data_IF_005662702608
#
_entry.id   IF_005662702608
#
_cell.length_a   1.000
_cell.length_b   1.000
_cell.length_c   1.000
_cell.angle_alpha   90.00
_cell.angle_beta   90.00
_cell.angle_gamma   90.00
#
_symmetry.space_group_name_H-M   'P 1'
#
loop_
_entity.id
_entity.type
_entity.pdbx_description
1 polymer ?
#
# COMPACT_ATOMS: atom_id res chain seq x y z
N UNK A 1 13.16 5.12 13.47
CA UNK A 1 11.95 5.54 13.00
C UNK A 1 11.06 4.73 13.29
N UNK A 2 10.77 3.83 14.08
CA UNK A 2 9.76 2.96 14.71
C UNK A 2 8.87 3.85 15.57
N UNK A 3 9.21 5.23 16.39
CA UNK A 3 8.34 6.06 16.88
C UNK A 3 7.54 7.06 16.06
N UNK A 4 7.77 7.03 14.77
CA UNK A 4 6.97 7.93 13.47
C UNK A 4 5.78 7.11 13.23
N UNK A 5 6.24 5.58 12.74
CA UNK A 5 5.29 4.71 12.19
C UNK A 5 3.96 4.66 13.30
N UNK A 6 4.47 4.46 15.10
CA UNK A 6 3.97 4.14 16.20
C UNK A 6 2.69 5.41 16.35
N UNK A 7 3.29 6.83 16.36
CA UNK A 7 2.28 7.99 16.40
C UNK A 7 1.65 7.47 14.62
N UNK A 8 1.79 7.51 13.40
CA UNK A 8 0.70 7.42 12.80
C UNK A 8 -0.27 6.37 13.21
N UNK A 9 0.31 5.53 13.77
CA UNK A 9 -0.66 4.24 13.78
C UNK A 9 -1.73 4.54 14.83
N UNK A 10 -1.12 5.82 15.68
CA UNK A 10 -2.52 6.31 17.17
C UNK A 10 -3.24 6.91 16.75
N UNK A 11 -2.49 7.98 15.94
CA UNK A 11 -3.18 8.71 14.90
C UNK A 11 -4.67 8.84 14.08
N UNK A 12 -4.13 7.67 13.09
CA UNK A 12 -4.80 7.31 12.27
C UNK A 12 -5.45 5.91 12.50
N UNK A 13 -4.96 5.03 13.21
CA UNK A 13 -5.53 3.22 13.48
C UNK A 13 -6.01 3.03 14.93
N UNK A 14 -6.46 3.90 15.93
CA UNK A 14 -6.24 3.64 17.02
C UNK A 14 -7.20 1.67 17.24
N UNK A 15 -7.99 1.83 16.62
CA UNK A 15 -8.68 0.49 17.13
C UNK A 15 -7.68 -0.91 16.19
N UNK A 16 -6.65 -1.02 15.12
CA UNK A 16 -5.79 -1.55 15.19
C UNK A 16 -4.79 -1.89 16.29
N UNK A 17 -4.03 -0.91 16.84
CA UNK A 17 -3.29 -0.64 17.87
C UNK A 17 -3.74 -1.44 19.05
N UNK A 18 -4.72 -1.15 19.59
CA UNK A 18 -5.75 -1.85 20.63
C UNK A 18 -5.91 -2.92 20.78
N UNK A 19 -6.77 -3.55 19.75
CA UNK A 19 -6.39 -4.81 19.25
C UNK A 19 -5.46 -6.28 19.54
N UNK A 20 -4.64 -5.54 18.61
CA UNK A 20 -2.95 -6.21 18.74
C UNK A 20 -1.55 -5.54 18.70
N UNK A 21 -0.62 -5.72 19.45
CA UNK A 21 0.54 -5.05 19.20
C UNK A 21 1.27 -5.30 17.58
N UNK A 22 1.87 -4.37 17.21
CA UNK A 22 2.14 -4.49 15.51
C UNK A 22 3.78 -5.00 16.40
N UNK A 23 4.23 -5.09 15.33
CA UNK A 23 5.82 -6.11 15.69
C UNK A 23 6.65 -5.38 14.42
N UNK A 24 7.30 -4.34 14.27
CA UNK A 24 8.33 -3.68 13.89
C UNK A 24 9.48 -4.68 13.46
N UNK A 25 10.35 -5.34 12.46
CA UNK A 25 11.49 -5.64 11.93
C UNK A 25 12.16 -4.82 12.05
N UNK A 26 11.88 -3.77 10.66
CA UNK A 26 13.12 -2.56 10.42
C UNK A 26 12.26 -1.75 9.93
N UNK A 27 13.13 -0.52 10.48
CA UNK A 27 12.37 0.75 9.90
C UNK A 27 13.29 1.69 9.32
N UNK A 28 13.81 2.14 7.87
CA UNK A 28 14.65 2.87 8.00
C UNK A 28 14.43 3.65 6.46
N UNK A 29 15.29 5.14 6.30
CA UNK A 29 14.95 5.82 4.85
C UNK A 29 15.63 5.32 4.26
N UNK A 30 14.55 5.47 2.72
CA UNK A 30 15.49 5.17 1.69
C UNK A 30 15.51 6.29 0.51
N UNK A 31 16.47 6.33 -0.24
CA UNK A 31 18.08 6.00 -0.07
C UNK A 31 17.93 6.76 1.22
N UNK A 32 19.55 5.45 1.70
CA UNK A 32 20.29 6.14 2.95
C UNK A 32 20.85 7.43 3.09
N UNK A 33 21.45 8.27 1.82
CA UNK A 33 22.02 9.40 1.57
C UNK A 33 21.60 10.04 1.56
N UNK A 34 21.21 11.40 1.78
CA UNK A 34 19.99 12.40 1.19
C UNK A 34 21.04 13.44 -0.12
N UNK A 35 20.01 12.90 -1.50
CA UNK A 35 20.46 13.70 -2.48
C UNK A 35 20.03 15.14 -2.53
N UNK A 36 21.11 15.77 -2.46
CA UNK A 36 21.26 17.46 -2.39
C UNK A 36 20.45 18.01 -3.49
N UNK A 37 19.97 17.10 -5.29
CA UNK A 37 19.72 17.74 -6.31
C UNK A 37 18.11 17.30 -6.20
N UNK A 38 17.70 16.38 -4.80
CA UNK A 38 15.92 16.17 -4.38
C UNK A 38 15.82 16.81 -2.92
N UNK A 39 15.60 17.84 -3.14
CA UNK A 39 15.17 18.21 -1.65
C UNK A 39 14.07 17.35 -1.15
N UNK A 40 12.67 17.11 -1.99
CA UNK A 40 12.14 16.39 -1.09
C UNK A 40 12.23 15.39 -0.09
N UNK A 41 11.67 14.96 0.76
CA UNK A 41 11.60 14.11 1.89
C UNK A 41 11.86 13.26 1.04
N UNK A 42 12.56 12.03 1.91
CA UNK A 42 12.81 10.62 1.91
C UNK A 42 11.66 9.39 2.00
N UNK A 43 12.04 8.68 1.53
CA UNK A 43 10.56 7.70 1.75
C UNK A 43 11.05 7.09 2.90
N UNK A 44 10.25 5.87 4.35
CA UNK A 44 10.49 5.46 5.10
C UNK A 44 9.99 3.79 4.52
N UNK A 45 10.67 2.84 4.70
CA UNK A 45 10.47 1.34 4.57
C UNK A 45 10.39 0.95 5.87
N UNK A 46 9.10 0.11 5.69
CA UNK A 46 8.83 -0.04 7.30
C UNK A 46 8.54 -1.79 6.77
N UNK A 47 9.46 -2.68 7.52
CA UNK A 47 9.29 -4.13 7.17
C UNK A 47 8.82 -4.80 8.94
N UNK A 48 7.47 -5.08 8.82
CA UNK A 48 6.59 -5.52 9.59
C UNK A 48 6.96 -7.19 10.19
N UNK A 49 6.58 -7.55 11.45
CA UNK A 49 6.90 -8.50 11.41
C UNK A 49 6.14 -10.04 10.94
N UNK A 50 4.74 -9.51 10.44
CA UNK A 50 3.82 -10.28 10.30
C UNK A 50 3.03 -9.51 8.97
N UNK A 51 2.65 -10.47 7.41
CA UNK A 51 2.46 -9.75 6.76
C UNK A 51 0.51 -9.51 6.42
N UNK A 52 0.46 -9.83 7.35
CA UNK A 52 -1.10 -9.86 8.05
C UNK A 52 -1.27 -8.43 8.65
N UNK A 53 -0.44 -8.00 9.13
CA UNK A 53 -0.29 -6.42 10.21
C UNK A 53 -0.45 -5.31 8.55
N UNK A 54 0.72 -5.98 7.73
CA UNK A 54 0.86 -4.94 6.30
C UNK A 54 -0.37 -5.28 5.88
N UNK A 55 -1.25 -6.14 5.55
CA UNK A 55 -2.43 -6.31 4.57
C UNK A 55 -3.24 -5.62 5.44
N UNK A 56 -3.57 -5.39 6.63
CA UNK A 56 -4.44 -4.61 7.33
C UNK A 56 -4.60 -3.61 7.34
N UNK A 57 -3.13 -2.76 7.64
CA UNK A 57 -2.90 -1.62 7.72
C UNK A 57 -3.45 -0.57 6.03
N UNK A 58 -2.91 -1.68 5.26
CA UNK A 58 -2.80 -1.27 3.77
C UNK A 58 -4.38 -1.18 3.67
N UNK A 59 -5.38 -1.99 3.96
CA UNK A 59 -6.59 -1.73 3.85
C UNK A 59 -7.53 -0.49 3.75
N UNK A 60 -7.25 -0.71 5.88
CA UNK A 60 -7.86 0.40 6.67
C UNK A 60 -7.62 2.09 6.16
N UNK A 61 -6.09 1.88 5.46
CA UNK A 61 -5.58 3.21 4.88
C UNK A 61 -6.39 3.13 3.58
N UNK A 62 -6.43 2.35 2.87
CA UNK A 62 -7.49 3.07 1.43
C UNK A 62 -9.21 3.05 1.74
N UNK A 63 -9.46 2.53 2.91
CA UNK A 63 -10.27 2.43 3.43
C UNK A 63 -11.25 4.27 3.79
N UNK A 64 -10.23 4.34 4.70
CA UNK A 64 -9.96 6.17 5.65
C UNK A 64 -9.80 7.07 4.37
N UNK A 65 -9.33 6.36 3.47
CA UNK A 65 -8.39 7.47 2.03
C UNK A 65 -7.40 8.46 2.51
N UNK A 66 -7.66 9.44 3.85
CA UNK A 66 -6.94 10.23 4.42
C UNK A 66 -6.11 9.52 5.21
N UNK A 67 -4.83 9.91 5.36
CA UNK A 67 -3.85 9.34 6.28
C UNK A 67 -3.14 10.67 6.96
N UNK A 68 -2.98 11.25 7.70
CA UNK A 68 -2.07 12.14 8.28
C UNK A 68 -0.60 11.60 9.35
N UNK A 69 0.22 12.72 9.45
CA UNK A 69 1.33 12.53 10.35
C UNK A 69 1.05 13.78 10.66
N UNK A 70 0.82 14.13 12.44
CA UNK A 70 1.13 15.82 12.57
C UNK A 70 0.26 16.11 11.96
N UNK A 71 -0.65 16.13 11.32
CA UNK A 71 -1.87 16.52 10.47
C UNK A 71 -1.45 17.73 9.23
N UNK A 72 -0.28 16.58 9.07
CA UNK A 72 0.54 16.75 7.51
C UNK A 72 -0.09 15.41 6.66
N UNK A 73 -0.83 15.61 5.65
CA UNK A 73 -1.50 14.38 4.45
C UNK A 73 -0.10 13.57 4.30
N UNK A 74 -0.32 12.38 4.67
CA UNK A 74 0.96 11.04 3.74
C UNK A 74 0.13 9.78 3.51
N UNK A 75 1.14 9.32 2.55
CA UNK A 75 0.55 8.38 2.01
C UNK A 75 1.10 6.78 2.33
N UNK A 76 0.31 5.71 2.42
CA UNK A 76 0.81 4.61 2.83
C UNK A 76 0.90 3.79 1.83
N UNK A 77 1.94 3.20 0.98
CA UNK A 77 1.74 2.14 -0.44
C UNK A 77 2.75 1.05 0.29
N UNK A 78 2.36 0.04 -0.71
CA UNK A 78 3.19 -1.13 -0.65
C UNK A 78 4.61 -1.30 -1.25
N UNK A 79 5.62 -1.34 -0.49
CA UNK A 79 6.85 -1.44 -1.38
C UNK A 79 6.97 -2.58 -2.59
N UNK A 80 7.27 -2.83 -3.59
CA UNK A 80 7.40 -4.10 -4.75
C UNK A 80 8.43 -3.48 -5.55
N UNK A 81 8.81 -4.89 -5.82
CA UNK A 81 10.17 -5.08 -7.01
C UNK A 81 9.95 -3.83 -8.26
N UNK A 82 10.82 -3.78 -8.47
CA UNK A 82 10.65 -2.84 -10.14
C UNK A 82 9.94 -3.97 -11.24
N UNK A 83 10.20 -5.22 -11.65
CA UNK A 83 9.48 -5.51 -12.21
C UNK A 83 7.90 -5.65 -11.58
N UNK A 84 7.48 -5.66 -10.51
CA UNK A 84 6.07 -6.08 -10.05
C UNK A 84 5.61 -4.73 -10.37
N UNK A 85 5.99 -3.63 -10.08
CA UNK A 85 5.20 -2.05 -10.29
C UNK A 85 5.18 -1.59 -11.87
N UNK A 86 6.24 -2.31 -12.44
CA UNK A 86 5.56 -2.36 -14.17
C UNK A 86 4.76 -2.77 -14.31
N UNK A 87 4.29 -4.86 -14.07
CA UNK A 87 3.28 -5.07 -14.34
C UNK A 87 2.02 -4.80 -13.92
N UNK A 88 2.16 -3.69 -12.67
CA UNK A 88 0.86 -3.40 -12.30
C UNK A 88 0.97 -1.99 -13.20
N UNK A 89 1.68 -1.63 -13.68
CA UNK A 89 1.23 -0.01 -14.42
C UNK A 89 0.70 -0.90 -15.91
N UNK A 90 0.99 -1.96 -16.64
CA UNK A 90 0.00 -2.10 -17.58
C UNK A 90 -1.20 -2.83 -17.19
N UNK A 91 -1.65 -3.47 -16.26
CA UNK A 91 -3.39 -3.27 -15.49
C UNK A 91 -3.81 -1.65 -15.33
N UNK A 92 -3.12 -0.73 -15.50
CA UNK A 92 -3.81 0.62 -14.57
C UNK A 92 -4.75 1.01 -16.24
N UNK A 93 -4.35 0.39 -17.05
CA UNK A 93 -5.34 1.19 -18.64
C UNK A 93 -6.45 0.63 -18.25
N UNK A 94 -6.64 -0.68 -18.46
CA UNK A 94 -7.45 -2.07 -18.39
C UNK A 94 -8.33 -1.59 -17.23
N UNK A 95 -7.64 -1.54 -15.90
CA UNK A 95 -8.19 -0.94 -14.63
C UNK A 95 -9.26 0.31 -14.89
N UNK A 96 -8.42 1.32 -15.27
CA UNK A 96 -9.50 2.23 -15.61
C UNK A 96 -10.39 2.12 -16.38
N UNK A 97 -10.85 1.43 -18.18
CA UNK A 97 -11.69 0.86 -18.12
C UNK A 97 -12.83 0.13 -17.78
N UNK A 98 -12.10 -0.96 -17.27
CA UNK A 98 -13.46 -1.87 -16.25
C UNK A 98 -13.79 -1.33 -15.24
N UNK A 99 -13.10 -0.07 -14.53
CA UNK A 99 -14.17 0.70 -13.35
C UNK A 99 -15.18 1.59 -14.07
N UNK A 100 -14.82 2.14 -15.33
CA UNK A 100 -15.76 2.46 -16.23
C UNK A 100 -16.78 2.04 -16.67
N UNK A 101 -16.65 0.51 -17.00
CA UNK A 101 -18.12 -0.62 -17.60
C UNK A 101 -18.70 -1.05 -16.16
N UNK A 102 -18.13 -0.60 -14.96
CA UNK A 102 -18.49 -1.40 -13.55
C UNK A 102 -18.39 -2.83 -12.80
N UNK A 103 -17.42 -3.07 -13.75
CA UNK A 103 -16.91 -4.41 -13.55
C UNK A 103 -16.20 -4.52 -12.34
N UNK A 104 -15.70 -3.63 -10.80
CA UNK A 104 -15.55 -3.19 -9.86
C UNK A 104 -13.80 -4.36 -9.78
N UNK A 105 -12.94 -4.11 -10.72
CA UNK A 105 -11.59 -4.92 -10.40
C UNK A 105 -11.05 -4.87 -9.62
N UNK A 106 -10.34 -5.63 -9.26
CA UNK A 106 -9.34 -6.01 -7.97
C UNK A 106 -7.89 -6.23 -8.49
N UNK A 107 -6.89 -5.40 -7.91
CA UNK A 107 -5.63 -5.84 -7.87
C UNK A 107 -4.69 -6.69 -7.07
N UNK A 108 -4.87 -7.80 -7.01
CA UNK A 108 -4.19 -8.76 -6.06
C UNK A 108 -2.77 -8.59 -5.73
N UNK A 109 -2.09 -9.33 -5.00
CA UNK A 109 -0.76 -9.20 -4.46
C UNK A 109 0.47 -9.82 -6.11
N UNK A 110 1.26 -8.99 -6.11
CA UNK A 110 2.25 -9.44 -7.29
C UNK A 110 1.65 -8.48 -8.58
N UNK A 111 0.60 -9.14 -9.48
CA UNK A 111 0.26 -8.24 -10.45
C UNK A 111 -1.11 -8.95 -11.06
N UNK A 112 -1.58 -9.82 -9.97
CA UNK A 112 -2.75 -10.38 -10.66
C UNK A 112 -4.20 -9.79 -10.97
N UNK A 113 -4.80 -9.75 -11.63
CA UNK A 113 -5.91 -8.64 -11.73
C UNK A 113 -7.15 -9.79 -11.50
N UNK A 114 -7.89 -8.95 -10.67
CA UNK A 114 -9.59 -9.98 -10.32
C UNK A 114 -10.54 -9.43 -10.59
N UNK A 115 -11.83 -9.85 -11.37
CA UNK A 115 -12.35 -9.62 -11.99
C UNK A 115 -13.99 -10.43 -11.46
N UNK A 116 -15.03 -10.01 -11.27
CA UNK A 116 -16.18 -10.67 -11.09
C UNK A 116 -17.21 -10.21 -11.96
N UNK A 117 -17.34 -11.21 -13.00
CA UNK A 117 -18.52 -11.47 -14.04
C UNK A 117 -19.81 -11.93 -13.85
N UNK A 118 -21.07 -11.91 -13.71
CA UNK A 118 -21.96 -12.88 -13.76
C UNK A 118 -21.74 -14.02 -12.81
N UNK A 119 -21.00 -13.33 -11.31
CA UNK A 119 -20.99 -14.40 -9.99
C UNK A 119 -19.68 -15.17 -9.73
N UNK A 120 -18.84 -14.80 -10.96
CA UNK A 120 -17.37 -15.65 -11.20
C UNK A 120 -16.74 -14.90 -10.75
N UNK A 121 -15.74 -15.61 -10.01
CA UNK A 121 -14.68 -14.55 -9.93
C UNK A 121 -13.44 -14.78 -11.03
N UNK A 122 -13.15 -14.17 -12.05
CA UNK A 122 -11.87 -14.62 -12.52
C UNK A 122 -10.80 -13.79 -12.36
N UNK A 123 -9.38 -14.45 -12.31
CA UNK A 123 -8.39 -14.34 -12.30
C UNK A 123 -7.36 -14.13 -13.27
N UNK A 124 -6.51 -13.38 -13.45
CA UNK A 124 -6.10 -13.25 -14.55
C UNK A 124 -3.98 -12.94 -14.16
N UNK A 125 -3.08 -13.34 -14.39
CA UNK A 125 -1.90 -13.31 -14.28
C UNK A 125 -1.09 -11.93 -14.45
N UNK A 126 -1.28 -12.07 -15.83
CA UNK A 126 -0.35 -11.38 -17.41
C UNK A 126 -1.71 -10.49 -18.15
N UNK A 127 -1.04 -9.66 -19.05
CA UNK A 127 -1.77 -9.17 -19.98
C UNK A 127 -2.15 -9.41 -21.10
N UNK A 128 -1.30 -10.81 -21.52
CA UNK A 128 -1.55 -11.47 -22.71
C UNK A 128 -2.06 -12.47 -22.81
#
# INVERSE_FOLDING_TARGET
MENVFQEIMTENFPEIKKKKPIQIQDARRVPSKMDPRRPTPRHIIIKLAKINDKVTILKAARERQKVTYKGTPIRLTTDFSTETYQARREWDEIYKVMQRKGLNPRILYLARLSIKIEGEIRNFTDKK
#
